data_IF_465240595940
#
_entry.id   IF_465240595940
#
_cell.length_a   1.000
_cell.length_b   1.000
_cell.length_c   1.000
_cell.angle_alpha   90.00
_cell.angle_beta   90.00
_cell.angle_gamma   90.00
#
_symmetry.space_group_name_H-M   'P 1'
#
loop_
_entity.id
_entity.type
_entity.pdbx_description
1 polymer ?
#
# COMPACT_ATOMS: atom_id res chain seq x y z
N UNK A 1 -19.71 -9.48 16.51
CA UNK A 1 -18.33 -9.24 14.99
C UNK A 1 -19.18 -8.06 14.60
N UNK A 2 -18.33 -6.89 14.95
CA UNK A 2 -19.10 -5.30 14.27
C UNK A 2 -18.37 -5.84 12.66
N UNK A 3 -19.01 -5.90 11.79
CA UNK A 3 -18.79 -5.81 10.08
C UNK A 3 -18.73 -4.03 10.38
N UNK A 4 -17.45 -3.05 10.90
CA UNK A 4 -17.62 -1.99 10.08
C UNK A 4 -17.23 -2.04 9.08
N UNK A 5 -17.84 -1.63 7.81
CA UNK A 5 -17.84 -1.60 6.74
C UNK A 5 -17.33 -0.27 6.26
N UNK A 6 -15.53 -0.12 6.14
CA UNK A 6 -15.42 0.92 6.28
C UNK A 6 -15.51 1.59 4.62
N UNK A 7 -15.85 2.65 4.90
CA UNK A 7 -15.62 3.47 3.74
C UNK A 7 -14.40 3.11 2.78
N UNK A 8 -14.28 3.25 1.02
CA UNK A 8 -13.52 3.41 0.44
C UNK A 8 -12.33 4.34 0.74
N UNK A 9 -12.56 6.06 1.00
CA UNK A 9 -12.01 6.87 1.37
C UNK A 9 -11.36 6.32 3.07
N UNK A 10 -11.85 5.92 3.83
CA UNK A 10 -11.40 4.99 5.35
C UNK A 10 -10.27 4.15 5.03
N UNK A 11 -10.92 3.27 4.32
CA UNK A 11 -9.92 2.53 3.88
C UNK A 11 -8.54 2.74 3.32
N UNK A 12 -8.46 4.10 2.82
CA UNK A 12 -7.49 4.68 1.74
C UNK A 12 -6.67 5.75 2.87
N UNK A 13 -7.13 6.44 3.32
CA UNK A 13 -6.97 6.68 5.00
C UNK A 13 -6.00 6.13 5.56
N UNK A 14 -6.31 5.06 6.13
CA UNK A 14 -5.52 3.75 6.81
C UNK A 14 -4.40 2.91 5.96
N UNK A 15 -4.41 2.90 4.53
CA UNK A 15 -3.40 2.15 3.94
C UNK A 15 -2.75 3.33 3.86
N UNK A 16 -2.79 4.79 3.45
CA UNK A 16 -1.78 5.50 3.25
C UNK A 16 -1.11 5.74 4.91
N UNK A 17 -1.93 5.64 5.62
CA UNK A 17 -1.05 6.57 6.77
C UNK A 17 0.15 5.77 7.45
N UNK A 18 -0.61 3.88 6.83
CA UNK A 18 0.63 2.81 7.18
C UNK A 18 2.48 3.09 6.74
N UNK A 19 2.02 3.76 5.26
CA UNK A 19 3.21 4.01 4.69
C UNK A 19 4.24 5.27 5.01
N UNK A 20 3.75 6.07 5.94
CA UNK A 20 4.56 7.01 6.65
C UNK A 20 5.79 6.51 7.41
N UNK A 21 7.12 7.14 7.06
CA UNK A 21 7.05 9.00 6.67
C UNK A 21 6.88 8.79 4.73
N UNK A 22 6.54 7.80 4.17
CA UNK A 22 6.42 7.73 2.46
C UNK A 22 5.11 8.19 2.06
N UNK A 23 5.20 8.58 0.96
CA UNK A 23 3.75 9.24 -0.02
C UNK A 23 3.08 7.78 -0.20
N UNK A 24 2.24 7.59 0.33
CA UNK A 24 1.41 6.69 -0.48
C UNK A 24 0.22 7.39 -1.05
N UNK A 25 -0.26 6.54 -1.85
CA UNK A 25 -1.44 7.20 -3.47
C UNK A 25 -2.47 6.07 -3.56
N UNK A 26 -3.14 6.27 -2.90
CA UNK A 26 -4.10 4.70 -3.33
C UNK A 26 -5.54 5.43 -4.05
N UNK A 27 -5.60 4.85 -5.15
CA UNK A 27 -6.30 5.29 -5.83
C UNK A 27 -7.65 4.36 -6.41
N UNK A 28 -8.78 4.24 -6.40
CA UNK A 28 -9.83 3.13 -6.20
C UNK A 28 -10.80 3.58 -7.76
N UNK A 29 -10.47 2.45 -8.57
CA UNK A 29 -11.50 2.34 -9.79
C UNK A 29 -11.82 1.16 -9.78
N UNK A 30 -13.54 1.09 -10.70
CA UNK A 30 -14.69 -0.16 -10.57
C UNK A 30 -14.28 -1.53 -9.44
N UNK A 31 -14.17 -0.95 -8.31
CA UNK A 31 -14.19 -1.73 -7.46
C UNK A 31 -12.43 -2.60 -6.86
N UNK A 32 -11.41 -1.98 -7.70
CA UNK A 32 -10.05 -2.04 -7.82
C UNK A 32 -9.30 -1.35 -7.36
N UNK A 33 -8.51 -1.54 -6.23
CA UNK A 33 -7.59 -0.38 -5.61
C UNK A 33 -6.07 -0.49 -6.45
N UNK A 34 -5.38 0.68 -6.70
CA UNK A 34 -4.10 0.72 -6.86
C UNK A 34 -3.85 1.51 -6.05
N UNK A 35 -2.25 0.85 -5.17
CA UNK A 35 -1.26 1.72 -4.22
C UNK A 35 -0.11 1.81 -5.01
N UNK A 36 -0.32 3.24 -5.09
CA UNK A 36 1.54 3.57 -5.36
C UNK A 36 2.25 4.71 -3.91
N UNK A 37 3.55 3.98 -3.91
CA UNK A 37 4.34 4.45 -2.45
C UNK A 37 5.44 5.20 -3.15
N UNK A 38 5.35 6.38 -3.09
CA UNK A 38 6.84 7.20 -3.73
C UNK A 38 7.46 7.62 -2.55
N UNK A 39 8.71 7.46 -2.70
CA UNK A 39 9.74 8.14 -1.85
C UNK A 39 9.50 9.45 -1.91
N UNK A 40 8.95 10.50 -0.84
CA UNK A 40 8.98 11.93 -0.85
C UNK A 40 10.57 12.71 -0.97
N UNK A 41 11.67 12.11 -1.15
CA UNK A 41 12.82 12.64 -1.46
C UNK A 41 13.36 12.48 -2.43
N UNK A 42 13.30 11.28 -3.28
CA UNK A 42 13.65 11.07 -4.69
C UNK A 42 12.58 10.83 -5.50
N UNK A 43 11.14 11.31 -5.43
CA UNK A 43 10.06 11.67 -6.14
C UNK A 43 9.83 10.04 -6.78
N UNK A 44 10.55 9.33 -6.54
CA UNK A 44 10.41 7.71 -7.12
C UNK A 44 9.44 6.86 -6.56
N UNK A 45 8.39 6.38 -7.22
CA UNK A 45 7.92 5.45 -7.56
C UNK A 45 8.66 3.96 -7.05
N UNK A 46 8.66 3.83 -5.51
CA UNK A 46 9.42 2.23 -5.21
C UNK A 46 8.86 1.51 -4.89
N UNK A 47 6.87 1.49 -4.98
CA UNK A 47 6.70 0.42 -4.73
C UNK A 47 4.69 0.77 -5.85
N UNK A 48 4.50 -0.36 -7.00
CA UNK A 48 3.45 -0.09 -7.57
C UNK A 48 2.59 -1.44 -7.12
N UNK A 49 1.20 -1.46 -6.60
CA UNK A 49 0.49 -2.69 -6.44
C UNK A 49 -0.96 -2.17 -7.32
N UNK A 50 -1.57 -2.83 -8.04
CA UNK A 50 -2.58 -2.68 -8.63
C UNK A 50 -3.56 -3.79 -8.97
N UNK A 51 -4.91 -3.81 -9.26
CA UNK A 51 -5.77 -4.68 -9.01
C UNK A 51 -6.08 -5.44 -7.79
N UNK A 52 -5.90 -4.84 -6.70
CA UNK A 52 -6.64 -4.78 -4.96
C UNK A 52 -7.97 -5.14 -5.42
N UNK A 53 -8.59 -6.36 -5.16
CA UNK A 53 -9.91 -5.93 -5.03
C UNK A 53 -10.34 -5.58 -3.77
N UNK A 54 -11.25 -4.94 -3.67
CA UNK A 54 -11.88 -3.96 -2.52
C UNK A 54 -12.96 -4.95 -1.78
N UNK A 55 -13.52 -5.67 -2.37
CA UNK A 55 -14.22 -6.99 -1.65
C UNK A 55 -13.59 -7.86 -0.51
N UNK A 56 -11.92 -7.93 -1.51
CA UNK A 56 -10.85 -8.58 -0.23
C UNK A 56 -10.93 -8.23 0.78
N UNK A 57 -11.51 -7.01 1.26
CA UNK A 57 -10.51 -6.12 2.51
C UNK A 57 -11.79 -5.61 3.08
N UNK A 58 -12.82 -6.57 3.21
CA UNK A 58 -14.20 -6.61 3.75
C UNK A 58 -13.72 -6.94 5.74
N UNK A 59 -12.61 -7.24 5.90
CA UNK A 59 -12.35 -7.54 7.46
C UNK A 59 -10.94 -6.65 7.48
N UNK A 60 -10.80 -6.14 8.76
CA UNK A 60 -9.65 -5.48 9.09
C UNK A 60 -8.40 -6.82 9.34
N UNK A 61 -8.56 -7.67 9.58
CA UNK A 61 -7.27 -8.92 9.25
C UNK A 61 -6.78 -8.74 7.54
N UNK A 62 -7.90 -8.77 6.81
CA UNK A 62 -7.39 -8.58 5.31
C UNK A 62 -6.60 -7.65 5.67
N UNK A 63 -7.27 -6.48 5.70
CA UNK A 63 -6.27 -4.91 5.70
C UNK A 63 -5.45 -4.88 6.18
N UNK A 64 -5.04 -5.69 7.35
CA UNK A 64 -3.58 -5.13 7.82
C UNK A 64 -2.78 -6.38 7.15
N UNK A 65 -3.38 -7.70 6.39
CA UNK A 65 -2.26 -8.30 5.24
C UNK A 65 -1.84 -8.10 4.51
N UNK A 66 -2.54 -7.19 3.64
CA UNK A 66 -2.54 -6.25 2.45
C UNK A 66 -1.47 -5.36 2.73
N UNK A 67 -1.55 -4.54 4.02
CA UNK A 67 -0.44 -3.50 4.27
C UNK A 67 0.88 -4.48 5.16
N UNK A 68 0.69 -5.41 5.28
CA UNK A 68 2.16 -6.40 5.44
C UNK A 68 2.96 -6.54 4.60
N UNK A 69 1.80 -7.22 3.45
CA UNK A 69 2.57 -7.59 2.38
C UNK A 69 3.36 -6.54 1.28
N UNK A 70 2.52 -5.37 1.31
CA UNK A 70 3.33 -4.05 0.75
C UNK A 70 4.42 -3.89 1.44
N UNK A 71 4.20 -3.53 2.64
CA UNK A 71 5.39 -3.25 3.45
C UNK A 71 6.50 -3.93 3.32
N UNK A 72 6.49 -5.18 3.15
CA UNK A 72 7.65 -6.96 2.50
C UNK A 72 7.93 -6.53 1.37
N UNK A 73 7.39 -6.26 0.48
CA UNK A 73 7.45 -5.79 -0.99
C UNK A 73 8.36 -4.32 -1.20
N UNK A 74 7.69 -3.50 -0.53
CA UNK A 74 8.36 -2.84 -0.65
C UNK A 74 9.84 -2.28 0.09
N UNK A 75 9.89 -3.11 1.23
CA UNK A 75 11.27 -3.47 2.11
C UNK A 75 12.26 -4.33 0.79
N UNK A 76 11.78 -5.11 0.21
CA UNK A 76 12.65 -5.79 -0.82
C UNK A 76 13.06 -5.48 -1.82
N UNK A 77 12.35 -4.00 -2.13
CA UNK A 77 12.59 -2.80 -3.13
C UNK A 77 13.39 -1.84 -3.29
N UNK A 78 13.53 -1.79 -1.85
CA UNK A 78 14.64 -1.11 -1.35
C UNK A 78 15.55 -1.65 -1.09
N UNK A 79 16.05 -2.58 -0.44
CA UNK A 79 17.30 -4.30 -0.45
C UNK A 79 17.73 -3.97 -1.54
N UNK A 80 17.35 -4.08 -2.80
CA UNK A 80 17.55 -4.49 -3.85
C UNK A 80 18.04 -3.01 -4.59
N UNK A 81 17.56 -1.78 -4.52
CA UNK A 81 18.12 -0.50 -5.18
C UNK A 81 19.73 -0.71 -4.30
N UNK A 82 19.65 -0.65 -3.01
CA UNK A 82 20.80 -0.34 -1.71
C UNK A 82 21.92 -1.51 -2.09
N UNK A 83 21.61 -2.88 -2.83
CA UNK A 83 22.61 -3.63 -3.54
C UNK A 83 23.18 -3.17 -4.63
N UNK A 84 22.17 -2.63 -5.83
CA UNK A 84 22.71 -2.02 -6.79
C UNK A 84 23.61 -0.59 -7.27
N UNK A 85 23.52 -0.11 -6.11
CA UNK A 85 24.52 0.86 -5.51
C UNK A 85 25.84 0.43 -5.27
N UNK A 86 26.33 -1.01 -4.60
CA UNK A 86 27.56 -1.43 -3.67
C UNK A 86 28.12 -2.86 -4.42
N UNK A 87 28.22 -2.43 -6.00
CA UNK A 87 28.61 -3.44 -7.41
C UNK A 87 28.81 -2.53 -8.39
#
# INVERSE_FOLDING_TARGET
MIACTLSNLELRSIIESAFLPMRCNCMVIDDTMTVEVIDPLTERVELLASGIALDRLDTSRALCELISELRADLHNTQLMHRHALAS
#
